data_IF_419940703687
#
_entry.id   IF_419940703687
#
_cell.length_a   1.000
_cell.length_b   1.000
_cell.length_c   1.000
_cell.angle_alpha   90.00
_cell.angle_beta   90.00
_cell.angle_gamma   90.00
#
_symmetry.space_group_name_H-M   'P 1'
#
loop_
_entity.id
_entity.type
_entity.pdbx_description
1 polymer ?
#
# COMPACT_ATOMS: atom_id res chain seq x y z
N UNK A 1 -13.30 -16.63 14.54
CA UNK A 1 -13.50 -15.89 13.08
C UNK A 1 -12.98 -14.44 13.56
N UNK A 2 -11.74 -13.83 13.59
CA UNK A 2 -11.35 -12.28 13.60
C UNK A 2 -11.78 -11.78 12.12
N UNK A 3 -12.94 -10.66 12.05
CA UNK A 3 -13.39 -10.65 11.22
C UNK A 3 -12.11 -9.41 10.47
N UNK A 4 -11.04 -9.88 9.45
CA UNK A 4 -9.92 -9.49 9.10
C UNK A 4 -11.11 -8.95 7.74
N UNK A 5 -10.26 -6.94 7.16
CA UNK A 5 -10.49 -6.47 6.35
C UNK A 5 -9.71 -6.32 5.77
N UNK A 6 -9.44 -6.74 4.41
CA UNK A 6 -8.72 -6.47 3.49
C UNK A 6 -9.18 -5.32 2.38
N UNK A 7 -8.81 -4.37 2.61
CA UNK A 7 -8.51 -2.91 1.55
C UNK A 7 -7.39 -2.76 0.32
N UNK A 8 -7.71 -3.20 -0.80
CA UNK A 8 -6.67 -2.67 -1.68
C UNK A 8 -6.81 -1.38 -2.42
N UNK A 9 -5.62 -0.21 -2.45
CA UNK A 9 -5.75 0.63 -2.93
C UNK A 9 -4.12 1.15 -3.73
N UNK A 10 -4.20 2.19 -4.73
CA UNK A 10 -3.51 2.56 -5.26
C UNK A 10 -2.50 3.86 -4.92
N UNK A 11 -1.53 3.52 -4.90
CA UNK A 11 -0.52 4.54 -4.23
C UNK A 11 0.84 5.35 -5.22
N UNK A 12 1.06 6.66 -5.35
CA UNK A 12 2.19 6.26 -5.69
C UNK A 12 3.01 6.51 -4.70
N UNK A 13 4.12 5.45 -5.77
CA UNK A 13 5.51 4.57 -4.65
C UNK A 13 6.55 6.18 -4.47
N UNK A 14 6.89 6.72 -3.10
CA UNK A 14 7.76 7.41 -2.61
C UNK A 14 6.85 8.65 -2.59
N UNK A 15 5.78 8.74 -3.05
CA UNK A 15 4.76 10.04 -2.49
C UNK A 15 3.51 10.01 -2.46
N UNK A 16 3.38 8.59 -0.90
CA UNK A 16 2.03 7.75 -0.70
C UNK A 16 1.95 9.23 0.23
N UNK A 17 0.24 9.54 0.32
CA UNK A 17 -0.16 11.00 0.95
C UNK A 17 -1.19 10.16 1.91
N UNK A 18 -1.62 10.63 3.59
CA UNK A 18 -2.69 10.16 4.57
C UNK A 18 -3.95 10.97 3.40
N UNK A 19 -3.87 11.41 2.41
CA UNK A 19 -4.86 12.03 2.18
C UNK A 19 -6.02 10.82 1.03
N UNK A 20 -7.16 11.36 0.25
CA UNK A 20 -7.58 10.43 -0.90
C UNK A 20 -6.03 9.85 -1.95
N UNK A 21 -5.90 8.77 -2.06
CA UNK A 21 -6.74 7.59 -2.00
C UNK A 21 -7.03 6.93 -0.75
N UNK A 22 -5.97 6.39 -0.13
CA UNK A 22 -5.97 5.90 1.36
C UNK A 22 -6.44 6.80 2.51
N UNK A 23 -6.84 7.77 3.27
CA UNK A 23 -7.27 8.33 3.91
C UNK A 23 -8.83 8.28 4.26
N UNK A 24 -9.71 8.14 2.94
CA UNK A 24 -11.37 7.83 3.12
C UNK A 24 -11.44 6.15 3.16
N UNK A 25 -10.31 5.57 2.36
CA UNK A 25 -10.80 3.78 2.65
C UNK A 25 -9.73 3.23 4.48
N UNK A 26 -9.45 3.89 4.99
CA UNK A 26 -8.55 3.52 6.25
C UNK A 26 -9.17 4.34 7.02
N UNK A 27 -10.02 5.54 7.17
CA UNK A 27 -10.56 5.88 8.30
C UNK A 27 -11.78 5.70 9.00
N UNK A 28 -12.50 4.91 8.16
CA UNK A 28 -13.16 4.57 9.31
C UNK A 28 -12.56 3.06 10.03
N UNK A 29 -11.87 2.99 9.50
CA UNK A 29 -10.76 1.74 10.37
C UNK A 29 -10.13 2.18 11.81
N UNK A 30 -9.61 0.72 12.96
CA UNK A 30 -8.95 1.61 14.04
C UNK A 30 -7.56 1.52 13.49
N UNK A 31 -7.25 2.34 12.73
CA UNK A 31 -5.85 2.11 11.77
C UNK A 31 -5.25 3.36 11.62
N UNK A 32 -3.96 3.53 12.02
CA UNK A 32 -2.79 5.28 11.60
C UNK A 32 -2.60 5.09 10.60
N UNK A 33 -3.26 5.90 10.07
CA UNK A 33 -3.16 6.73 8.28
C UNK A 33 -1.56 6.78 7.89
N UNK A 34 -1.23 7.25 9.26
CA UNK A 34 0.64 8.23 8.91
C UNK A 34 1.24 7.24 9.12
N UNK A 35 1.16 6.40 10.10
CA UNK A 35 2.10 4.90 9.96
C UNK A 35 2.02 4.22 8.58
N UNK A 36 0.57 3.65 8.33
CA UNK A 36 0.31 2.84 6.59
C UNK A 36 1.40 4.03 5.58
N UNK A 37 0.91 5.31 6.11
CA UNK A 37 1.92 6.17 4.70
C UNK A 37 3.38 5.63 4.44
N UNK A 38 3.80 6.56 5.93
CA UNK A 38 5.57 5.94 6.14
C UNK A 38 5.31 4.65 5.90
N UNK A 39 5.12 3.33 6.21
CA UNK A 39 5.91 2.43 5.95
C UNK A 39 5.47 1.39 4.40
N UNK A 40 4.46 2.52 3.78
CA UNK A 40 4.12 2.34 2.40
C UNK A 40 5.46 3.36 1.99
N UNK A 41 6.11 4.25 2.05
CA UNK A 41 7.05 4.99 1.37
C UNK A 41 8.11 4.44 1.55
N UNK A 42 8.83 3.73 2.93
CA UNK A 42 10.01 3.47 2.77
C UNK A 42 9.71 1.95 2.19
N UNK A 43 9.07 1.15 1.93
CA UNK A 43 8.93 0.16 1.31
C UNK A 43 8.86 0.74 -0.15
N UNK A 44 8.39 1.76 -0.85
CA UNK A 44 8.25 2.78 -2.05
C UNK A 44 9.01 3.03 -2.90
N UNK A 45 9.80 3.77 -1.95
CA UNK A 45 10.77 4.45 -2.23
C UNK A 45 12.04 3.88 -3.59
N UNK A 46 12.07 2.70 -3.92
CA UNK A 46 13.02 2.07 -4.88
C UNK A 46 12.04 2.36 -6.18
N UNK A 47 10.75 2.06 -5.62
CA UNK A 47 9.49 2.39 -6.77
C UNK A 47 9.14 3.82 -7.03
N UNK A 48 9.77 5.01 -6.46
CA UNK A 48 9.37 6.28 -6.69
C UNK A 48 8.99 7.01 -8.23
N UNK A 49 7.77 7.29 -8.51
CA UNK A 49 7.25 7.74 -9.77
C UNK A 49 6.61 6.47 -10.34
N UNK A 50 6.04 5.66 -9.71
CA UNK A 50 5.38 4.60 -10.11
C UNK A 50 4.33 4.33 -9.47
N UNK A 51 2.98 3.50 -9.56
CA UNK A 51 1.66 3.41 -9.43
C UNK A 51 2.20 1.49 -9.00
N UNK A 52 2.08 1.52 -7.33
CA UNK A 52 2.22 0.78 -6.68
C UNK A 52 1.11 0.23 -6.57
N UNK A 53 0.10 -1.14 -6.08
CA UNK A 53 -0.77 -1.13 -5.58
C UNK A 53 -0.59 -1.77 -4.04
N UNK A 54 -1.41 -1.25 -3.30
CA UNK A 54 -0.91 -1.50 -1.77
C UNK A 54 -2.57 -2.51 -0.98
N UNK A 55 -1.79 -3.17 -0.27
CA UNK A 55 -3.50 -4.03 0.24
C UNK A 55 -2.44 -3.88 1.94
N UNK A 56 -4.04 -3.43 2.49
CA UNK A 56 -3.94 -3.25 4.03
C UNK A 56 -4.60 -3.87 4.72
N UNK A 57 -4.57 -4.81 5.04
CA UNK A 57 -5.46 -5.97 6.04
C UNK A 57 -5.51 -5.53 7.54
N UNK A 58 -6.96 -5.22 8.33
CA UNK A 58 -7.09 -4.88 8.96
C UNK A 58 -8.05 -5.92 10.19
N UNK A 59 -6.98 -5.91 11.12
CA UNK A 59 -8.01 -6.93 12.15
C UNK A 59 -8.82 -6.37 13.10
N UNK A 60 -10.26 -6.00 13.14
CA UNK A 60 -11.00 -5.60 13.78
C UNK A 60 -11.11 -5.81 15.11
N UNK A 61 -10.63 -6.93 15.49
CA UNK A 61 -9.96 -6.95 16.79
C UNK A 61 -8.89 -6.91 17.55
N UNK A 62 -8.29 -6.67 17.29
CA UNK A 62 -6.71 -6.10 17.77
C UNK A 62 -7.02 -4.41 17.15
N UNK A 63 -7.13 -4.16 16.42
CA UNK A 63 -6.54 -3.12 15.63
C UNK A 63 -5.55 -3.40 15.00
N UNK A 64 -4.67 -4.67 14.92
CA UNK A 64 -3.58 -4.86 14.05
C UNK A 64 -3.82 -4.43 12.48
N UNK A 65 -3.04 -3.62 11.89
CA UNK A 65 -3.13 -3.62 10.33
C UNK A 65 -1.41 -4.47 10.08
N UNK A 66 -1.79 -4.79 8.67
CA UNK A 66 -0.96 -5.55 7.92
C UNK A 66 -0.81 -5.16 6.12
N UNK A 67 0.30 -4.65 6.19
CA UNK A 67 0.59 -3.72 4.96
C UNK A 67 1.49 -4.28 3.80
N UNK A 68 0.57 -5.16 2.88
CA UNK A 68 1.39 -5.47 1.76
C UNK A 68 1.51 -4.59 0.69
N UNK A 69 2.64 -3.81 0.63
CA UNK A 69 2.98 -3.95 -0.83
C UNK A 69 3.05 -4.40 -2.25
N UNK A 70 2.39 -5.05 -2.77
CA UNK A 70 2.05 -5.24 -4.04
C UNK A 70 3.36 -4.96 -4.83
N UNK A 71 4.08 -5.86 -5.04
CA UNK A 71 5.39 -6.03 -6.40
C UNK A 71 4.68 -4.99 -7.49
N UNK A 72 5.18 -4.20 -7.98
CA UNK A 72 4.64 -3.71 -9.41
C UNK A 72 4.83 -4.69 -10.60
N UNK A 73 3.60 -5.09 -11.25
CA UNK A 73 3.76 -6.04 -11.88
C UNK A 73 4.96 -6.51 -12.71
N UNK A 74 5.39 -7.76 -12.05
CA UNK A 74 6.73 -8.30 -13.20
C UNK A 74 6.90 -7.94 -14.50
N UNK A 75 5.62 -7.27 -14.86
CA UNK A 75 5.84 -7.09 -16.67
C UNK A 75 6.78 -5.76 -16.86
N UNK A 76 7.14 -5.00 -15.53
CA UNK A 76 7.92 -3.62 -15.51
C UNK A 76 9.30 -4.38 -15.12
N UNK A 77 10.11 -5.62 -14.58
CA UNK A 77 10.95 -6.37 -14.39
C UNK A 77 11.28 -6.84 -15.94
N UNK A 78 10.77 -7.55 -16.74
CA UNK A 78 10.82 -8.05 -17.56
C UNK A 78 11.65 -7.16 -19.12
N UNK A 79 10.79 -5.73 -18.89
CA UNK A 79 11.14 -4.46 -19.93
C UNK A 79 12.81 -4.23 -20.48
N UNK A 80 13.02 -4.54 -18.64
CA UNK A 80 14.53 -3.97 -18.46
C UNK A 80 15.05 -5.13 -18.69
N UNK A 81 15.18 -6.25 -18.52
CA UNK A 81 16.14 -7.46 -18.58
C UNK A 81 16.05 -7.61 -19.93
N UNK A 82 15.00 -7.30 -21.06
CA UNK A 82 15.08 -7.78 -22.67
C UNK A 82 15.27 -6.13 -23.13
N UNK A 83 15.61 -5.76 -23.22
CA UNK A 83 15.88 -4.58 -24.29
C UNK A 83 15.62 -4.67 -25.24
N UNK A 84 14.38 -4.06 -25.44
CA UNK A 84 13.49 -3.80 -26.57
C UNK A 84 13.31 -2.20 -27.20
#
# INVERSE_FOLDING_TARGET
MGDKTTISTLVEGGQASAGPPLGPELGPLPVDVGAVVNAINDKTEDFEGMEVPVDVTIDEDTGDFEIEVGKPPIAALVKDEIGL
#
